data_IF_666045004626
#
_entry.id   IF_666045004626
#
_cell.length_a   1.000
_cell.length_b   1.000
_cell.length_c   1.000
_cell.angle_alpha   90.00
_cell.angle_beta   90.00
_cell.angle_gamma   90.00
#
_symmetry.space_group_name_H-M   'P 1'
#
loop_
_entity.id
_entity.type
_entity.pdbx_description
1 polymer ?
#
# COMPACT_ATOMS: atom_id res chain seq x y z
N UNK A 1 -13.73 -8.85 -27.90
CA UNK A 1 -13.87 -8.05 -26.99
C UNK A 1 -13.34 -8.56 -25.84
N UNK A 2 -12.02 -8.27 -25.46
CA UNK A 2 -11.55 -8.78 -24.56
C UNK A 2 -12.14 -8.87 -23.18
N UNK A 3 -12.40 -9.77 -22.27
CA UNK A 3 -13.71 -9.21 -20.83
C UNK A 3 -12.42 -9.79 -19.48
N UNK A 4 -12.04 -8.82 -18.75
CA UNK A 4 -11.73 -8.34 -17.38
C UNK A 4 -10.13 -9.20 -17.35
N UNK A 5 -9.61 -8.38 -17.83
CA UNK A 5 -7.93 -8.55 -17.09
C UNK A 5 -8.31 -8.22 -15.81
N UNK A 6 -7.72 -9.45 -14.53
CA UNK A 6 -7.44 -9.23 -13.01
C UNK A 6 -5.79 -8.65 -12.95
N UNK A 7 -5.91 -7.44 -12.73
CA UNK A 7 -4.50 -7.06 -12.03
C UNK A 7 -4.42 -7.40 -10.29
N UNK A 8 -2.97 -8.08 -10.38
CA UNK A 8 -2.74 -8.74 -8.58
C UNK A 8 -1.43 -7.84 -8.26
N UNK A 9 -1.61 -8.02 -6.72
CA UNK A 9 -0.09 -6.47 -6.63
C UNK A 9 0.96 -8.19 -6.16
N UNK A 10 2.16 -7.84 -6.15
CA UNK A 10 3.19 -9.12 -5.71
C UNK A 10 4.12 -8.38 -5.21
N UNK A 11 4.71 -8.75 -3.81
CA UNK A 11 5.71 -8.65 -3.20
C UNK A 11 6.91 -9.15 -4.44
N UNK A 12 8.05 -8.45 -4.69
CA UNK A 12 9.12 -8.79 -5.28
C UNK A 12 10.16 -8.23 -4.53
N UNK A 13 10.73 -9.33 -4.03
CA UNK A 13 11.93 -9.37 -2.97
C UNK A 13 13.08 -9.62 -3.56
N UNK A 14 14.23 -8.37 -3.49
CA UNK A 14 15.10 -8.65 -4.00
C UNK A 14 16.48 -8.77 -3.51
N UNK A 15 17.21 -9.65 -3.23
CA UNK A 15 18.53 -10.09 -2.60
C UNK A 15 19.52 -9.69 -3.10
N UNK A 16 20.69 -8.92 -2.86
CA UNK A 16 22.23 -9.13 -3.91
C UNK A 16 22.38 -10.48 -3.54
N UNK A 17 23.18 -11.05 -4.32
CA UNK A 17 24.04 -11.90 -3.23
C UNK A 17 25.56 -11.82 -3.92
N UNK A 18 26.94 -11.86 -2.85
CA UNK A 18 27.71 -11.44 -3.50
C UNK A 18 28.87 -12.62 -3.62
N UNK A 19 29.90 -12.15 -4.10
CA UNK A 19 31.16 -13.13 -4.20
C UNK A 19 32.31 -13.31 -2.89
N UNK A 20 33.29 -13.61 -2.75
CA UNK A 20 34.15 -14.25 -1.71
C UNK A 20 35.18 -12.88 -1.65
N UNK A 21 34.83 -12.09 -2.77
CA UNK A 21 35.71 -10.75 -3.23
C UNK A 21 34.55 -9.31 -3.09
N UNK A 22 33.63 -9.72 -1.74
CA UNK A 22 32.21 -8.68 -2.09
C UNK A 22 31.75 -7.83 -3.35
N UNK A 23 32.10 -8.67 -4.45
CA UNK A 23 31.35 -8.29 -5.44
C UNK A 23 29.92 -8.84 -5.95
N UNK A 24 28.93 -7.70 -6.51
CA UNK A 24 27.47 -8.43 -6.39
C UNK A 24 27.34 -9.15 -7.95
N UNK A 25 27.32 -10.07 -7.83
CA UNK A 25 27.76 -11.56 -8.65
C UNK A 25 26.86 -11.48 -9.29
N UNK A 26 25.17 -11.33 -8.79
CA UNK A 26 23.93 -11.28 -8.92
C UNK A 26 22.19 -11.05 -8.22
N UNK A 27 21.14 -11.00 -8.22
CA UNK A 27 20.25 -10.69 -7.65
C UNK A 27 19.52 -11.54 -7.59
N UNK A 28 19.16 -12.80 -6.51
CA UNK A 28 18.06 -12.97 -6.22
C UNK A 28 16.67 -12.62 -6.02
N UNK A 29 16.11 -13.18 -7.07
CA UNK A 29 14.11 -12.20 -6.77
C UNK A 29 13.31 -13.33 -7.04
N UNK A 30 12.07 -13.42 -5.71
CA UNK A 30 10.96 -14.39 -5.67
C UNK A 30 10.42 -13.53 -5.23
N UNK A 31 8.71 -13.77 -6.08
CA UNK A 31 7.87 -12.53 -6.18
C UNK A 31 6.67 -13.51 -5.59
N UNK A 32 6.18 -12.96 -4.67
CA UNK A 32 4.88 -13.54 -3.96
C UNK A 32 3.36 -12.84 -4.12
N UNK A 33 2.30 -13.53 -4.53
CA UNK A 33 1.19 -12.28 -4.49
C UNK A 33 0.79 -11.16 -3.31
N UNK A 34 1.02 -10.43 -3.31
CA UNK A 34 0.78 -9.65 -1.80
C UNK A 34 -0.86 -10.19 -1.20
N UNK A 35 -0.71 -10.73 -0.87
CA UNK A 35 -1.69 -11.50 -0.01
C UNK A 35 -2.48 -10.16 1.19
N UNK A 36 -1.44 -9.33 1.42
CA UNK A 36 -1.89 -7.97 2.30
C UNK A 36 -1.00 -6.88 2.64
N UNK A 37 -0.32 -6.04 2.44
CA UNK A 37 0.08 -5.05 3.32
C UNK A 37 -0.12 -4.07 4.25
N UNK A 38 -0.71 -4.73 5.76
CA UNK A 38 -1.06 -3.57 6.97
C UNK A 38 -0.16 -3.84 7.60
N UNK A 39 1.13 -2.69 8.09
CA UNK A 39 2.10 -2.75 8.87
C UNK A 39 1.48 -2.54 10.29
N UNK A 40 0.51 -2.04 10.73
CA UNK A 40 -0.34 -2.22 12.02
C UNK A 40 -0.84 -3.49 11.98
N UNK A 41 -0.75 -4.47 13.25
CA UNK A 41 -0.70 -6.13 13.43
C UNK A 41 -1.52 -5.68 15.00
N UNK A 42 -2.15 -4.85 15.31
CA UNK A 42 -3.18 -4.75 16.68
C UNK A 42 -4.37 -4.41 15.85
N UNK A 43 -5.69 -5.27 16.20
CA UNK A 43 -6.04 -5.52 17.44
C UNK A 43 -7.06 -7.49 16.69
N UNK A 44 -7.24 -7.43 15.68
CA UNK A 44 -8.39 -8.41 15.53
C UNK A 44 -7.58 -9.94 14.91
N UNK A 45 -6.48 -10.19 14.73
CA UNK A 45 -6.07 -11.36 14.39
C UNK A 45 -6.41 -12.20 13.01
N UNK A 46 -7.47 -11.51 11.71
CA UNK A 46 -7.65 -11.85 11.00
C UNK A 46 -6.72 -11.63 9.53
N UNK A 47 -6.20 -12.43 9.12
CA UNK A 47 -5.17 -12.04 7.91
C UNK A 47 -5.31 -13.05 6.83
N UNK A 48 -6.25 -12.78 6.10
CA UNK A 48 -5.91 -13.44 4.78
C UNK A 48 -6.92 -12.67 3.07
N UNK A 49 -6.65 -11.42 3.35
CA UNK A 49 -7.50 -10.70 2.16
C UNK A 49 -6.53 -9.91 1.24
N UNK A 50 -6.31 -10.14 0.18
CA UNK A 50 -6.19 -9.61 -0.80
C UNK A 50 -6.70 -8.27 -1.20
N UNK A 51 -5.55 -7.48 -1.45
CA UNK A 51 -5.44 -6.10 -1.89
C UNK A 51 -6.27 -5.74 -2.76
N UNK A 52 -7.36 -4.93 -2.97
CA UNK A 52 -8.38 -4.42 -4.10
C UNK A 52 -7.54 -3.62 -4.73
N UNK A 53 -7.42 -3.03 -5.78
CA UNK A 53 -6.60 -2.04 -6.78
C UNK A 53 -7.60 -1.38 -7.18
N UNK A 54 -8.91 -1.72 -6.85
CA UNK A 54 -9.72 -0.69 -7.54
C UNK A 54 -10.65 -0.52 -6.00
N UNK A 55 -11.74 0.24 -6.59
CA UNK A 55 -12.14 1.17 -4.92
C UNK A 55 -13.37 0.18 -5.17
N UNK A 56 -13.38 0.14 -3.51
CA UNK A 56 -15.31 -0.77 -3.56
C UNK A 56 -16.14 -0.64 -3.69
N UNK A 57 -16.74 1.15 -3.39
CA UNK A 57 -17.31 1.85 -3.51
C UNK A 57 -17.25 3.59 -3.31
N UNK A 58 -18.06 4.31 -4.04
CA UNK A 58 -17.90 5.93 -3.92
C UNK A 58 -18.45 6.74 -3.08
N UNK A 59 -18.34 5.67 -1.93
CA UNK A 59 -18.46 6.43 -0.58
C UNK A 59 -17.49 7.54 -0.52
N UNK A 60 -16.18 6.81 -0.10
CA UNK A 60 -15.39 8.08 0.15
C UNK A 60 -14.53 8.15 -1.20
N UNK A 61 -14.04 9.52 -1.41
CA UNK A 61 -13.40 9.98 -2.67
C UNK A 61 -11.49 9.10 -2.53
N UNK A 62 -10.95 9.44 -3.70
CA UNK A 62 -9.89 8.53 -3.45
C UNK A 62 -8.74 9.48 -2.81
N UNK A 63 -8.85 10.70 -2.41
CA UNK A 63 -8.16 11.47 -1.31
C UNK A 63 -8.25 11.03 0.39
N UNK A 64 -9.67 10.95 0.41
CA UNK A 64 -10.24 9.97 1.45
C UNK A 64 -9.50 8.86 1.63
N UNK A 65 -9.44 8.06 0.99
CA UNK A 65 -8.95 7.02 0.49
C UNK A 65 -7.56 6.31 0.99
N UNK A 66 -6.60 7.45 0.81
CA UNK A 66 -5.63 7.55 0.79
C UNK A 66 -4.98 7.69 2.59
N UNK A 67 -5.99 8.69 3.14
CA UNK A 67 -5.99 8.91 4.34
C UNK A 67 -6.42 7.93 5.40
N UNK A 68 -7.24 7.14 4.65
CA UNK A 68 -8.39 5.99 5.55
C UNK A 68 -7.16 4.73 5.37
N UNK A 69 -6.34 4.32 4.38
CA UNK A 69 -5.57 3.22 3.98
C UNK A 69 -4.37 3.61 5.22
N UNK A 70 -3.57 4.70 5.04
CA UNK A 70 -2.65 5.17 6.42
C UNK A 70 -3.10 5.07 7.58
N UNK A 71 -4.21 5.75 8.09
CA UNK A 71 -4.68 5.62 9.10
C UNK A 71 -4.89 4.11 9.78
N UNK A 72 -5.99 3.25 8.76
CA UNK A 72 -5.56 2.35 9.47
C UNK A 72 -4.49 1.02 9.46
N UNK A 73 -3.52 1.61 8.78
CA UNK A 73 -2.00 1.17 8.82
C UNK A 73 -1.30 1.45 10.53
N UNK A 74 -2.04 2.23 10.84
CA UNK A 74 -1.70 2.36 12.63
C UNK A 74 -0.44 4.07 12.35
N UNK A 75 -0.50 4.88 11.56
CA UNK A 75 0.48 6.00 10.86
C UNK A 75 -0.38 7.15 12.09
N UNK A 76 0.88 7.97 12.51
CA UNK A 76 0.30 8.76 13.12
C UNK A 76 -0.39 10.48 12.30
N UNK A 77 -0.48 11.45 12.70
CA UNK A 77 -1.47 12.60 11.93
C UNK A 77 -0.18 13.26 11.46
N UNK A 78 1.00 13.10 11.90
CA UNK A 78 2.24 13.45 11.40
C UNK A 78 3.10 13.01 10.38
N UNK A 79 3.11 11.95 10.75
CA UNK A 79 3.75 10.46 9.59
C UNK A 79 2.65 11.06 8.11
N UNK A 80 1.55 10.92 8.30
CA UNK A 80 0.53 10.93 7.16
C UNK A 80 0.80 12.11 6.60
N UNK A 81 0.90 13.51 7.35
CA UNK A 81 1.02 14.68 7.09
C UNK A 81 2.45 14.71 5.64
N UNK A 82 3.44 13.69 6.49
CA UNK A 82 4.47 14.10 5.80
C UNK A 82 4.77 13.11 4.44
N UNK A 83 3.55 12.11 4.37
CA UNK A 83 3.52 11.17 3.06
C UNK A 83 2.89 11.85 2.35
N UNK A 84 1.90 12.72 2.64
CA UNK A 84 0.69 13.23 1.85
C UNK A 84 1.31 14.82 1.50
N UNK A 85 2.22 15.28 2.09
CA UNK A 85 2.82 16.62 1.63
C UNK A 85 1.35 17.86 2.35
N UNK A 86 1.29 17.22 3.73
CA UNK A 86 0.18 18.21 4.01
C UNK A 86 0.57 18.44 5.41
N UNK A 87 0.17 19.55 6.26
CA UNK A 87 0.25 19.77 7.91
C UNK A 87 -0.53 18.75 8.30
N UNK A 88 0.01 18.11 9.72
CA UNK A 88 -0.68 17.03 10.71
C UNK A 88 -1.88 17.50 11.32
N UNK A 89 -2.07 19.02 11.17
CA UNK A 89 -3.35 19.73 11.48
C UNK A 89 -4.10 19.66 10.28
N UNK A 90 -4.54 19.15 9.40
CA UNK A 90 -4.66 19.35 8.33
C UNK A 90 -4.99 17.77 8.13
N UNK A 91 -4.62 16.98 8.41
CA UNK A 91 -5.01 15.59 8.35
C UNK A 91 -6.06 15.23 9.41
N UNK A 92 -5.75 15.91 10.81
CA UNK A 92 -6.40 15.71 11.91
C UNK A 92 -7.92 16.46 11.59
N UNK A 93 -7.85 17.54 11.20
CA UNK A 93 -9.47 17.84 10.53
C UNK A 93 -9.97 17.27 9.37
N UNK A 94 -9.14 16.46 8.22
CA UNK A 94 -9.35 15.28 7.62
C UNK A 94 -10.16 14.40 8.60
N UNK A 95 -9.64 13.40 9.25
CA UNK A 95 -10.02 12.36 9.83
C UNK A 95 -11.55 12.74 10.76
N UNK A 96 -11.57 14.06 11.39
CA UNK A 96 -12.49 14.31 11.89
C UNK A 96 -13.79 14.61 11.16
N UNK A 97 -13.57 14.82 9.79
CA UNK A 97 -14.65 14.72 9.13
C UNK A 97 -14.57 13.49 8.02
N UNK A 98 -13.97 12.43 8.65
CA UNK A 98 -14.51 11.29 8.40
C UNK A 98 -14.87 10.36 8.78
N UNK A 99 -14.88 10.62 10.59
CA UNK A 99 -15.57 10.17 11.18
C UNK A 99 -17.01 10.68 11.52
N UNK A 100 -16.99 12.10 11.14
CA UNK A 100 -18.23 12.22 11.32
C UNK A 100 -19.45 12.05 10.08
N UNK A 101 -19.16 11.67 8.80
CA UNK A 101 -19.11 11.29 7.90
C UNK A 101 -19.71 9.60 8.00
N UNK A 102 -19.30 8.86 8.79
CA UNK A 102 -19.71 7.83 8.82
C UNK A 102 -20.36 7.57 10.15
N UNK A 103 -20.30 8.49 10.73
CA UNK A 103 -21.21 8.89 12.56
C UNK A 103 -20.43 7.83 13.52
N UNK A 104 -19.10 7.87 13.49
CA UNK A 104 -18.21 6.83 14.02
C UNK A 104 -17.61 8.51 15.46
N UNK A 105 -17.49 7.93 16.57
CA UNK A 105 -17.10 8.36 17.52
C UNK A 105 -15.78 7.79 17.82
N UNK A 106 -15.59 6.69 17.83
CA UNK A 106 -14.13 6.28 17.83
C UNK A 106 -13.26 5.54 17.20
N UNK A 107 -11.71 5.76 16.63
CA UNK A 107 -11.31 5.17 15.86
C UNK A 107 -11.69 3.49 15.44
N UNK A 108 -12.14 3.08 16.33
CA UNK A 108 -12.69 1.58 16.39
C UNK A 108 -13.70 1.14 15.72
N UNK A 109 -14.70 1.88 15.98
CA UNK A 109 -16.11 2.00 15.21
C UNK A 109 -15.39 2.47 13.72
N UNK A 110 -15.24 3.49 13.56
CA UNK A 110 -14.31 3.81 11.75
C UNK A 110 -13.51 2.65 11.23
N UNK A 111 -12.88 1.71 11.94
CA UNK A 111 -12.46 0.87 11.64
C UNK A 111 -12.82 0.02 11.06
N UNK A 112 -13.99 -0.97 11.75
CA UNK A 112 -14.88 -1.67 11.59
C UNK A 112 -15.80 -0.91 10.71
N UNK A 113 -16.21 -0.06 10.30
CA UNK A 113 -16.96 0.55 9.36
C UNK A 113 -16.27 0.22 7.73
N UNK A 114 -14.98 0.61 8.16
CA UNK A 114 -14.02 0.28 6.61
C UNK A 114 -13.72 -0.82 6.68
N UNK A 115 -13.72 -1.51 7.67
CA UNK A 115 -13.74 -3.59 7.53
C UNK A 115 -15.12 -4.06 6.71
N UNK A 116 -15.89 -3.61 6.85
CA UNK A 116 -17.41 -3.88 6.39
C UNK A 116 -17.72 -3.18 5.12
N UNK A 117 -17.22 -2.48 5.07
CA UNK A 117 -17.27 -1.84 3.79
C UNK A 117 -15.72 -2.04 2.84
N UNK A 118 -15.19 -3.16 3.35
CA UNK A 118 -13.65 -3.77 2.66
C UNK A 118 -13.14 -1.76 2.12
N UNK A 119 -12.72 -1.14 2.62
CA UNK A 119 -12.26 -0.17 2.33
C UNK A 119 -10.60 -0.59 2.91
N UNK A 120 -10.81 -0.69 4.07
CA UNK A 120 -9.24 -1.78 4.64
C UNK A 120 -8.73 -2.73 3.75
N UNK A 121 -9.11 -2.88 2.76
CA UNK A 121 -8.47 -3.81 1.24
C UNK A 121 -7.75 -2.75 0.08
N UNK A 122 -8.11 -1.56 0.45
CA UNK A 122 -8.02 -0.97 -0.88
C UNK A 122 -6.79 -0.47 -0.98
N UNK A 123 -6.06 -0.34 -1.96
CA UNK A 123 -4.76 0.34 -2.31
C UNK A 123 -4.88 1.64 -2.90
N UNK A 124 -4.97 2.80 -2.23
CA UNK A 124 -4.83 4.06 -3.32
C UNK A 124 -4.10 4.31 -4.23
N UNK A 125 -4.68 4.63 -5.76
CA UNK A 125 -3.46 5.17 -7.02
C UNK A 125 -2.31 5.30 -6.50
N UNK A 126 -2.19 6.58 -5.74
CA UNK A 126 -0.88 7.08 -5.46
C UNK A 126 0.32 6.32 -5.11
N UNK A 127 -0.14 5.03 -4.44
CA UNK A 127 0.99 4.08 -3.74
C UNK A 127 1.06 2.99 -4.90
N UNK A 128 0.62 2.54 -5.76
CA UNK A 128 0.25 2.00 -6.91
C UNK A 128 1.42 2.36 -7.99
N UNK A 129 2.43 3.21 -7.52
CA UNK A 129 3.28 3.98 -8.54
C UNK A 129 4.57 3.20 -8.27
N UNK A 130 4.83 2.42 -8.03
CA UNK A 130 6.27 1.29 -7.86
C UNK A 130 6.87 2.14 -9.48
N UNK A 131 7.92 2.83 -8.60
CA UNK A 131 9.15 3.61 -9.95
C UNK A 131 10.00 2.18 -9.77
N UNK A 132 9.45 1.48 -11.41
CA UNK A 132 10.32 0.58 -11.79
C UNK A 132 11.55 1.45 -12.41
N UNK A 133 12.62 1.50 -12.13
CA UNK A 133 13.78 1.95 -12.51
C UNK A 133 14.33 0.72 -12.95
N UNK A 134 14.22 0.79 -14.35
CA UNK A 134 14.70 -0.45 -15.15
C UNK A 134 16.13 -0.13 -15.82
N UNK A 135 16.87 -0.08 -14.88
CA UNK A 135 18.47 -0.93 -15.01
C UNK A 135 18.24 -1.28 -16.56
N UNK A 136 18.85 -0.77 -17.69
CA UNK A 136 19.19 -1.34 -19.01
C UNK A 136 20.82 -1.84 -18.59
N UNK A 137 21.19 -2.51 -18.21
CA UNK A 137 22.29 -3.85 -18.37
C UNK A 137 22.81 -3.87 -19.88
N UNK A 138 23.80 -3.13 -20.42
CA UNK A 138 24.56 -3.20 -21.56
C UNK A 138 25.28 -3.74 -21.48
N UNK A 139 25.13 -5.52 -21.26
CA UNK A 139 26.41 -6.46 -21.34
C UNK A 139 26.64 -6.58 -23.04
N UNK A 140 27.41 -6.17 -23.42
CA UNK A 140 28.45 -6.29 -24.55
C UNK A 140 29.18 -7.75 -24.49
N UNK A 141 28.89 -9.18 -24.43
CA UNK A 141 29.56 -10.20 -24.73
C UNK A 141 30.24 -10.31 -25.93
N UNK A 142 31.15 -9.76 -26.09
CA UNK A 142 32.49 -10.39 -26.68
C UNK A 142 33.56 -10.07 -26.07
N UNK A 143 34.53 -10.98 -25.84
CA UNK A 143 35.72 -11.52 -26.71
C UNK A 143 35.84 -12.82 -25.72
N UNK A 144 36.14 -13.84 -26.34
CA UNK A 144 37.13 -15.02 -25.01
C UNK A 144 38.68 -14.71 -25.94
#
# INVERSE_FOLDING_TARGET
MHTTAIIHPYLVVKIPFYDNFDQCVGVLTYGKTLKSFVPNRYIHGRFTDSLLLNKPDDFFTERECEIIFLKLQGRTCKSIGDMLFLSPRTIESYLQRLYAKVGAYHFDDFAEFCHNKNFHRYLPNRFLSCKCEVFENNYNLDEW
#
